data_IF_261007572903
#
_entry.id   IF_261007572903
#
_cell.length_a   1.000
_cell.length_b   1.000
_cell.length_c   1.000
_cell.angle_alpha   90.00
_cell.angle_beta   90.00
_cell.angle_gamma   90.00
#
_symmetry.space_group_name_H-M   'P 1'
#
loop_
_entity.id
_entity.type
_entity.pdbx_description
1 polymer ?
#
# COMPACT_ATOMS: atom_id res chain seq x y z
N UNK A 1 30.12 21.55 -10.63
CA UNK A 1 31.23 20.44 -11.47
C UNK A 1 30.47 18.77 -11.34
N UNK A 2 29.71 18.71 -12.76
CA UNK A 2 30.25 19.03 -13.53
C UNK A 2 28.68 19.92 -14.73
N UNK A 3 29.20 20.84 -15.47
CA UNK A 3 28.60 21.48 -15.97
C UNK A 3 28.29 21.53 -17.54
N UNK A 4 28.91 20.71 -17.52
CA UNK A 4 29.80 20.70 -19.61
C UNK A 4 28.64 19.78 -20.16
N UNK A 5 27.82 20.11 -21.22
CA UNK A 5 27.26 19.94 -22.12
C UNK A 5 28.13 19.52 -23.05
N UNK A 6 28.13 18.81 -23.82
CA UNK A 6 28.89 18.37 -24.84
C UNK A 6 28.32 19.09 -26.42
N UNK A 7 29.32 19.47 -27.63
CA UNK A 7 28.68 19.67 -28.58
C UNK A 7 28.00 18.19 -29.07
N UNK A 8 27.05 18.21 -30.37
CA UNK A 8 26.23 16.69 -30.65
C UNK A 8 27.51 16.08 -31.33
N UNK A 9 27.78 16.25 -32.10
CA UNK A 9 29.45 15.52 -32.95
C UNK A 9 30.08 15.38 -32.01
N UNK A 10 30.76 15.85 -31.25
CA UNK A 10 31.50 15.29 -30.07
C UNK A 10 30.59 14.56 -29.17
N UNK A 11 29.75 14.34 -29.07
CA UNK A 11 29.67 13.03 -28.15
C UNK A 11 28.72 11.76 -28.90
N UNK A 12 28.33 12.17 -29.96
CA UNK A 12 27.92 11.32 -30.73
C UNK A 12 29.00 10.36 -31.29
N UNK A 13 30.41 11.01 -31.71
CA UNK A 13 31.41 10.44 -31.71
C UNK A 13 31.94 9.54 -30.87
N UNK A 14 31.71 10.23 -29.72
CA UNK A 14 32.18 9.66 -28.03
C UNK A 14 31.54 8.34 -27.61
N UNK A 15 30.45 8.33 -28.08
CA UNK A 15 29.51 7.31 -27.35
C UNK A 15 28.90 6.27 -28.52
N UNK A 16 28.85 6.76 -29.60
CA UNK A 16 28.39 6.15 -30.68
C UNK A 16 28.98 5.51 -31.79
N UNK A 17 30.38 6.19 -31.54
CA UNK A 17 31.72 6.10 -32.84
C UNK A 17 30.83 6.40 -34.18
N UNK A 18 29.94 7.56 -34.22
CA UNK A 18 29.66 8.12 -35.65
C UNK A 18 29.75 9.89 -35.35
N UNK A 19 30.11 9.74 -37.08
CA UNK A 19 30.47 11.32 -37.41
C UNK A 19 28.87 12.10 -37.04
N UNK A 20 29.27 13.51 -37.34
CA UNK A 20 27.94 14.71 -37.34
C UNK A 20 27.39 14.18 -38.33
N UNK A 21 28.07 14.43 -39.71
CA UNK A 21 27.34 13.81 -41.17
C UNK A 21 26.84 12.99 -40.61
N UNK A 22 26.94 11.90 -40.34
CA UNK A 22 26.15 10.70 -40.65
C UNK A 22 24.80 10.46 -39.46
N UNK A 23 25.53 11.14 -38.47
CA UNK A 23 24.24 11.66 -37.40
C UNK A 23 23.21 12.51 -38.22
N UNK A 24 23.69 13.92 -38.89
CA UNK A 24 23.20 14.58 -39.58
C UNK A 24 22.05 14.29 -40.90
N UNK A 25 22.64 12.86 -41.74
CA UNK A 25 21.76 12.31 -42.53
C UNK A 25 20.33 11.87 -42.16
N UNK A 26 19.62 12.03 -43.48
CA UNK A 26 18.07 11.85 -43.64
C UNK A 26 18.08 10.65 -42.74
N UNK A 27 18.20 9.56 -43.33
CA UNK A 27 18.76 7.80 -43.18
C UNK A 27 18.80 7.82 -42.05
N UNK A 28 19.37 8.85 -40.68
CA UNK A 28 19.48 8.09 -39.62
C UNK A 28 18.27 8.11 -38.74
N UNK A 29 17.84 7.07 -37.74
CA UNK A 29 16.48 6.85 -37.36
C UNK A 29 16.37 7.99 -36.60
N UNK A 30 16.35 8.69 -35.96
CA UNK A 30 15.83 9.69 -35.41
C UNK A 30 15.90 11.18 -36.59
N UNK A 31 16.53 11.57 -37.35
CA UNK A 31 15.91 12.33 -38.46
C UNK A 31 14.59 11.69 -39.38
N UNK A 32 14.77 10.07 -39.36
CA UNK A 32 13.77 9.86 -40.34
C UNK A 32 12.47 10.36 -39.21
N UNK A 33 12.60 9.82 -38.02
CA UNK A 33 11.51 9.57 -37.04
C UNK A 33 10.68 11.13 -37.09
N UNK A 34 11.83 12.05 -36.84
CA UNK A 34 11.18 13.33 -36.49
C UNK A 34 10.40 14.05 -37.90
N UNK A 35 11.22 13.77 -39.03
CA UNK A 35 10.31 13.98 -40.22
C UNK A 35 8.74 13.54 -40.52
N UNK A 36 8.87 11.88 -40.06
CA UNK A 36 7.72 11.64 -40.25
C UNK A 36 6.33 11.99 -39.28
N UNK A 37 6.86 12.42 -38.01
CA UNK A 37 5.86 13.55 -37.17
C UNK A 37 5.94 14.53 -37.73
N UNK A 38 6.13 15.16 -38.85
CA UNK A 38 6.22 16.50 -39.06
C UNK A 38 6.82 17.67 -38.13
N UNK A 39 8.02 16.74 -37.35
CA UNK A 39 8.80 17.53 -35.97
C UNK A 39 10.17 18.07 -36.36
N UNK A 40 10.00 19.61 -36.27
CA UNK A 40 11.18 20.62 -36.80
C UNK A 40 12.74 20.05 -35.89
N UNK A 41 13.20 18.95 -35.97
CA UNK A 41 14.37 18.31 -34.85
C UNK A 41 15.67 19.29 -35.24
N UNK A 42 15.71 19.62 -34.00
CA UNK A 42 17.52 20.47 -34.29
C UNK A 42 18.53 20.05 -33.63
N UNK A 43 19.71 19.24 -34.80
CA UNK A 43 20.68 18.20 -35.26
C UNK A 43 21.83 18.83 -34.48
N UNK A 44 21.88 20.30 -34.37
CA UNK A 44 22.93 20.97 -33.98
C UNK A 44 23.10 21.32 -32.75
N UNK A 45 21.85 21.02 -31.56
CA UNK A 45 21.63 21.13 -30.37
C UNK A 45 22.63 20.93 -29.10
N UNK A 46 22.84 20.73 -28.29
CA UNK A 46 24.23 20.63 -27.20
C UNK A 46 23.79 19.56 -26.97
N UNK A 47 24.40 18.41 -26.05
CA UNK A 47 23.74 17.33 -24.96
C UNK A 47 24.12 17.63 -23.91
N UNK A 48 23.11 18.36 -22.69
CA UNK A 48 22.85 18.68 -21.49
C UNK A 48 23.09 17.53 -20.66
N UNK A 49 23.44 18.15 -19.22
CA UNK A 49 22.58 17.48 -18.23
C UNK A 49 21.34 18.36 -18.22
N UNK A 50 20.04 17.56 -17.75
CA UNK A 50 18.90 18.07 -17.78
C UNK A 50 18.09 18.27 -16.25
N UNK A 51 19.26 18.62 -15.02
CA UNK A 51 18.95 18.21 -14.00
C UNK A 51 18.04 19.56 -13.67
N UNK A 52 18.52 20.34 -14.02
CA UNK A 52 18.18 22.11 -13.83
C UNK A 52 16.64 22.34 -14.69
N UNK A 53 16.41 21.60 -15.65
CA UNK A 53 15.14 21.83 -16.32
C UNK A 53 14.50 20.87 -15.58
N UNK A 54 14.37 19.81 -15.14
CA UNK A 54 13.50 19.44 -13.84
C UNK A 54 13.48 19.71 -12.76
N UNK A 55 14.17 20.47 -11.79
CA UNK A 55 14.20 21.18 -11.05
C UNK A 55 12.98 22.40 -11.14
N UNK A 56 13.43 23.22 -12.10
CA UNK A 56 12.27 24.03 -12.85
C UNK A 56 10.92 23.62 -12.92
N UNK A 57 10.64 22.56 -13.01
CA UNK A 57 9.29 21.33 -13.26
C UNK A 57 8.76 21.61 -12.16
N UNK A 58 9.73 20.71 -11.29
CA UNK A 58 9.47 21.42 -9.68
C UNK A 58 8.85 22.21 -9.05
N UNK A 59 9.90 22.82 -9.68
CA UNK A 59 9.48 24.57 -8.88
C UNK A 59 8.36 25.14 -9.32
N UNK A 60 7.58 24.46 -10.88
CA UNK A 60 6.45 25.20 -10.86
C UNK A 60 5.21 24.65 -10.65
N UNK A 61 5.58 23.35 -9.80
CA UNK A 61 3.86 23.18 -9.15
C UNK A 61 2.89 21.99 -10.27
N UNK A 62 2.59 20.60 -9.61
CA UNK A 62 2.10 19.56 -10.63
C UNK A 62 0.93 20.22 -11.73
N UNK A 63 0.06 20.66 -11.76
CA UNK A 63 -0.67 21.56 -12.47
C UNK A 63 0.27 22.45 -13.41
N UNK A 64 1.39 22.33 -13.34
CA UNK A 64 2.09 23.34 -14.40
C UNK A 64 2.69 22.74 -15.35
N UNK A 65 3.22 21.20 -14.63
CA UNK A 65 4.33 20.12 -15.44
C UNK A 65 4.00 19.97 -16.95
N UNK A 66 2.73 19.22 -17.22
CA UNK A 66 2.83 19.46 -18.76
C UNK A 66 2.71 20.48 -19.97
N UNK A 67 2.58 21.44 -19.51
CA UNK A 67 3.10 23.03 -20.28
C UNK A 67 4.40 23.14 -19.99
N UNK A 68 4.96 23.05 -18.87
CA UNK A 68 6.45 23.19 -18.79
C UNK A 68 6.91 22.11 -19.65
N UNK A 69 7.23 20.86 -18.97
CA UNK A 69 7.55 20.34 -20.04
C UNK A 69 7.48 20.63 -22.09
N UNK A 70 6.23 20.41 -22.28
CA UNK A 70 6.01 20.68 -23.80
C UNK A 70 7.42 21.93 -23.94
N UNK A 71 7.17 23.32 -23.40
CA UNK A 71 7.87 24.29 -23.92
C UNK A 71 9.08 23.69 -23.93
N UNK A 72 9.63 22.87 -22.47
CA UNK A 72 11.39 22.67 -22.32
C UNK A 72 11.48 21.90 -23.68
N UNK A 73 10.77 20.81 -23.98
CA UNK A 73 10.68 20.15 -25.37
C UNK A 73 11.03 21.17 -26.72
N UNK A 74 9.76 21.66 -26.85
CA UNK A 74 10.61 22.77 -28.09
C UNK A 74 11.66 23.22 -27.92
N UNK A 75 11.77 24.46 -27.11
CA UNK A 75 13.07 24.79 -26.91
C UNK A 75 14.17 23.83 -26.96
N UNK A 76 14.24 22.72 -26.39
CA UNK A 76 15.52 22.16 -26.26
C UNK A 76 15.46 20.89 -27.88
N UNK A 77 14.31 20.72 -28.49
CA UNK A 77 14.94 20.13 -29.76
C UNK A 77 14.40 20.54 -30.91
N UNK A 78 13.72 21.53 -30.98
CA UNK A 78 13.06 22.27 -32.05
C UNK A 78 13.93 23.69 -32.35
N UNK A 79 14.62 24.52 -31.03
CA UNK A 79 15.37 25.60 -30.89
C UNK A 79 17.05 25.34 -30.89
N UNK A 80 17.21 24.31 -30.08
CA UNK A 80 18.38 24.21 -29.97
C UNK A 80 19.06 24.87 -28.88
N UNK A 81 18.42 24.87 -27.99
CA UNK A 81 18.56 25.99 -26.96
C UNK A 81 19.01 24.90 -25.99
N UNK A 82 19.81 25.49 -24.66
CA UNK A 82 20.41 25.22 -23.70
C UNK A 82 19.44 25.60 -22.30
N UNK A 83 18.70 24.48 -22.33
CA UNK A 83 17.55 24.69 -21.17
C UNK A 83 18.22 24.00 -19.87
N UNK A 84 19.82 23.67 -19.64
CA UNK A 84 20.21 24.01 -18.64
C UNK A 84 20.73 25.45 -18.15
N UNK A 85 20.57 26.21 -19.12
CA UNK A 85 21.35 27.91 -18.90
C UNK A 85 20.00 28.55 -18.05
N UNK A 86 20.21 29.21 -17.00
CA UNK A 86 19.36 30.13 -16.41
C UNK A 86 18.73 30.93 -16.50
N UNK A 87 19.07 32.19 -18.38
CA UNK A 87 18.62 32.88 -18.67
C UNK A 87 17.47 31.94 -19.97
N UNK A 88 17.25 31.06 -19.99
CA UNK A 88 16.25 30.17 -20.52
C UNK A 88 15.58 30.04 -19.95
N UNK A 89 16.31 29.62 -19.19
CA UNK A 89 14.67 29.22 -17.81
C UNK A 89 14.10 30.25 -17.45
N UNK A 90 14.56 31.64 -17.12
CA UNK A 90 13.64 32.56 -16.41
C UNK A 90 12.94 32.95 -17.78
N UNK A 91 13.17 33.63 -19.17
CA UNK A 91 12.49 33.74 -19.94
C UNK A 91 11.43 33.06 -20.20
N UNK A 92 11.64 31.27 -20.55
CA UNK A 92 10.45 30.41 -20.54
C UNK A 92 9.33 30.58 -19.26
N UNK A 93 9.92 30.74 -17.98
CA UNK A 93 9.09 31.10 -16.78
C UNK A 93 8.13 32.73 -16.97
N UNK A 94 9.30 33.87 -17.47
CA UNK A 94 8.01 35.10 -18.41
C UNK A 94 6.79 34.50 -18.93
N UNK A 95 7.62 34.05 -20.41
CA UNK A 95 6.48 33.21 -21.13
C UNK A 95 5.10 32.43 -20.86
N UNK A 96 5.41 31.61 -19.63
CA UNK A 96 4.62 30.52 -19.18
C UNK A 96 3.67 31.39 -18.40
N UNK A 97 4.44 32.42 -17.38
CA UNK A 97 3.42 33.32 -15.86
C UNK A 97 3.48 32.33 -14.83
N UNK A 98 4.34 31.41 -14.17
CA UNK A 98 4.18 30.60 -13.37
C UNK A 98 4.77 31.03 -12.29
N UNK A 99 6.13 31.16 -11.99
CA UNK A 99 6.61 32.36 -10.75
C UNK A 99 6.04 33.36 -10.88
N UNK A 100 5.75 34.35 -9.73
CA UNK A 100 5.62 35.76 -9.81
C UNK A 100 6.68 36.46 -10.11
N UNK A 101 7.27 36.62 -10.97
CA UNK A 101 8.32 37.50 -11.44
C UNK A 101 8.59 38.67 -11.80
N UNK A 102 7.23 39.29 -11.99
CA UNK A 102 7.34 40.61 -12.21
C UNK A 102 7.55 42.02 -11.61
N UNK A 103 7.72 41.76 -10.88
CA UNK A 103 8.02 42.98 -10.01
C UNK A 103 8.88 43.27 -9.59
N UNK A 104 10.38 42.51 -10.20
CA UNK A 104 11.87 42.99 -9.72
C UNK A 104 12.84 42.68 -10.66
N UNK A 105 13.56 43.37 -10.15
CA UNK A 105 14.49 43.30 -11.41
C UNK A 105 15.61 41.94 -12.03
N UNK A 106 16.29 41.68 -12.78
CA UNK A 106 16.34 40.41 -13.40
C UNK A 106 17.31 39.72 -12.40
N UNK A 107 18.03 40.27 -11.63
CA UNK A 107 19.49 39.69 -10.58
C UNK A 107 18.29 39.04 -8.94
N UNK A 108 17.02 39.78 -8.82
CA UNK A 108 16.28 39.44 -8.00
C UNK A 108 15.26 37.88 -8.37
N UNK A 109 14.88 37.94 -9.59
CA UNK A 109 13.60 37.35 -10.24
C UNK A 109 14.80 35.81 -10.05
N UNK A 110 16.01 35.73 -11.09
CA UNK A 110 16.77 34.71 -10.71
C UNK A 110 17.01 33.98 -9.47
N UNK A 111 16.98 34.88 -8.39
CA UNK A 111 17.38 34.22 -6.82
C UNK A 111 16.15 33.84 -6.65
N UNK A 112 14.80 34.12 -6.63
CA UNK A 112 13.90 33.55 -6.25
C UNK A 112 13.98 32.17 -7.10
N UNK A 113 13.69 31.97 -8.65
CA UNK A 113 13.87 30.68 -9.00
C UNK A 113 14.92 30.11 -8.70
N UNK A 114 15.95 30.05 -8.44
CA UNK A 114 17.15 29.09 -7.55
C UNK A 114 16.28 28.58 -6.33
N UNK A 115 15.94 29.83 -5.48
CA UNK A 115 15.32 29.38 -4.44
C UNK A 115 14.41 28.33 -4.51
N UNK A 116 13.31 28.90 -5.43
CA UNK A 116 12.22 27.61 -5.82
C UNK A 116 12.69 25.97 -5.99
N UNK A 117 13.97 26.44 -6.98
CA UNK A 117 14.48 24.87 -7.07
C UNK A 117 15.31 23.81 -6.14
N UNK A 118 15.71 24.83 -5.67
CA UNK A 118 16.40 24.73 -4.19
C UNK A 118 15.55 23.37 -3.30
N UNK A 119 13.92 23.98 -3.40
CA UNK A 119 13.16 23.14 -1.91
C UNK A 119 12.66 22.04 -2.88
N UNK A 120 12.70 22.19 -4.38
CA UNK A 120 11.99 21.07 -5.23
C UNK A 120 13.09 20.29 -5.08
N UNK A 121 14.12 20.40 -5.09
CA UNK A 121 15.80 19.60 -5.22
C UNK A 121 15.48 18.43 -4.20
N UNK A 122 15.00 18.70 -2.88
CA UNK A 122 15.07 17.37 -1.94
C UNK A 122 13.63 16.40 -2.56
N UNK A 123 12.31 16.67 -2.88
CA UNK A 123 11.60 15.95 -3.08
C UNK A 123 11.81 15.45 -4.53
N UNK A 124 12.48 15.96 -5.70
CA UNK A 124 12.29 15.01 -6.92
C UNK A 124 13.96 14.28 -6.55
N UNK A 125 14.76 14.21 -5.78
CA UNK A 125 15.87 13.62 -6.19
C UNK A 125 15.63 12.46 -5.33
N UNK A 126 14.35 12.51 -4.05
CA UNK A 126 14.19 11.39 -3.36
C UNK A 126 13.57 10.24 -4.88
N UNK A 127 12.50 11.02 -5.49
CA UNK A 127 11.16 10.31 -6.07
C UNK A 127 12.55 9.93 -7.19
N UNK A 128 13.34 10.60 -7.67
CA UNK A 128 14.02 9.88 -8.66
C UNK A 128 15.17 8.17 -7.95
N UNK A 129 15.73 8.67 -6.78
CA UNK A 129 16.46 7.63 -5.90
C UNK A 129 15.29 6.37 -5.63
N UNK A 130 14.12 6.46 -5.65
CA UNK A 130 13.05 5.33 -5.17
C UNK A 130 12.96 5.29 -6.84
N UNK A 131 12.97 5.45 -8.13
CA UNK A 131 12.50 4.95 -9.11
C UNK A 131 13.56 4.75 -10.36
N UNK A 132 14.86 4.50 -10.08
CA UNK A 132 16.57 4.84 -10.45
C UNK A 132 16.32 2.82 -10.80
N UNK A 133 16.33 1.80 -9.62
CA UNK A 133 16.20 1.19 -9.97
C UNK A 133 15.17 0.33 -10.20
N UNK A 134 14.50 0.63 -10.85
CA UNK A 134 12.86 -0.11 -11.12
C UNK A 134 12.52 0.80 -12.46
N UNK A 135 12.89 1.49 -12.86
CA UNK A 135 12.58 2.22 -14.26
C UNK A 135 14.05 1.91 -15.10
N UNK A 136 14.26 1.35 -16.08
CA UNK A 136 15.19 0.75 -17.19
C UNK A 136 15.53 1.86 -17.86
N UNK A 137 14.23 3.13 -18.31
CA UNK A 137 14.13 4.08 -19.54
C UNK A 137 12.95 4.92 -19.51
N UNK A 138 13.43 6.02 -20.15
CA UNK A 138 11.89 6.62 -20.40
C UNK A 138 11.68 7.19 -21.90
N UNK A 139 10.58 7.05 -22.41
CA UNK A 139 8.81 6.73 -21.61
C UNK A 139 8.79 5.97 -20.78
N UNK A 140 8.11 5.81 -19.89
CA UNK A 140 7.33 4.70 -19.16
C UNK A 140 5.87 4.91 -18.52
N UNK A 141 5.30 4.35 -18.63
CA UNK A 141 3.70 4.36 -18.75
C UNK A 141 3.09 3.36 -18.03
N UNK A 142 2.50 3.92 -16.73
CA UNK A 142 1.74 2.85 -15.78
C UNK A 142 -0.09 2.86 -16.48
N UNK A 143 -0.42 2.13 -17.24
CA UNK A 143 -1.85 1.95 -17.22
C UNK A 143 -2.27 1.45 -16.27
N UNK A 144 -3.05 1.73 -15.06
CA UNK A 144 -3.92 1.05 -14.06
C UNK A 144 -5.33 1.31 -14.42
N UNK A 145 -6.26 0.11 -13.65
CA UNK A 145 -7.34 0.61 -13.10
C UNK A 145 -8.06 1.11 -12.16
N UNK A 146 -8.38 1.81 -11.37
CA UNK A 146 -9.14 2.50 -10.35
C UNK A 146 -8.71 1.86 -9.05
N UNK A 147 -10.48 0.83 -9.30
CA UNK A 147 -10.16 0.04 -8.71
C UNK A 147 -9.42 -0.81 -7.86
N UNK A 148 -8.60 -2.07 -8.47
CA UNK A 148 -7.54 -3.05 -8.28
C UNK A 148 -6.66 -2.96 -8.61
N UNK A 149 -5.93 -1.31 -8.93
CA UNK A 149 -4.64 -1.39 -9.33
C UNK A 149 -4.23 -1.48 -10.63
N UNK A 150 -4.93 -3.05 -11.40
CA UNK A 150 -4.30 -4.03 -12.07
C UNK A 150 -3.70 -3.07 -13.38
N UNK A 151 -2.86 -3.32 -14.29
CA UNK A 151 -2.74 -3.14 -15.48
C UNK A 151 -1.75 -3.30 -16.23
N UNK A 152 -1.58 -2.12 -17.28
CA UNK A 152 -0.02 -2.66 -18.21
C UNK A 152 0.71 -1.42 -18.09
N UNK A 153 2.14 -1.97 -18.12
CA UNK A 153 3.11 -1.23 -18.26
C UNK A 153 3.93 -1.49 -19.55
N UNK A 154 4.13 -0.44 -19.96
CA UNK A 154 4.04 0.28 -21.35
C UNK A 154 6.04 1.44 -20.98
N UNK A 155 6.87 0.32 -21.84
CA UNK A 155 8.27 0.57 -21.96
C UNK A 155 8.12 1.46 -23.44
N UNK A 156 9.16 2.83 -23.47
CA UNK A 156 9.21 3.16 -24.66
C UNK A 156 8.71 3.93 -25.15
N UNK A 157 8.74 4.84 -25.89
CA UNK A 157 7.66 5.22 -26.83
C UNK A 157 6.44 4.40 -27.47
N UNK A 158 5.27 4.62 -27.33
CA UNK A 158 4.34 3.65 -27.69
C UNK A 158 3.33 4.39 -28.79
N UNK A 159 3.21 3.63 -29.83
CA UNK A 159 2.14 4.67 -30.68
C UNK A 159 1.04 4.76 -29.77
N UNK A 160 0.19 5.36 -30.66
CA UNK A 160 -1.04 6.21 -30.00
C UNK A 160 -2.20 4.63 -30.11
N UNK A 161 -2.08 3.79 -31.10
CA UNK A 161 -3.17 2.88 -30.85
C UNK A 161 -2.40 1.72 -30.34
N UNK A 162 -1.72 1.57 -30.07
CA UNK A 162 -1.29 0.36 -28.78
C UNK A 162 -1.35 1.19 -27.50
N UNK A 163 -1.15 2.69 -27.16
CA UNK A 163 -1.84 3.32 -25.55
C UNK A 163 -3.23 2.81 -26.05
N UNK A 164 -3.48 3.64 -26.68
CA UNK A 164 -5.30 3.28 -26.68
C UNK A 164 -5.65 2.04 -26.20
N UNK A 165 -5.59 0.76 -27.14
CA UNK A 165 -5.74 -0.10 -26.77
C UNK A 165 -5.21 -1.28 -25.56
N UNK A 166 -4.21 -0.46 -24.54
CA UNK A 166 -3.92 -0.65 -23.50
C UNK A 166 -4.51 0.27 -22.51
N UNK A 167 -5.06 1.46 -22.68
CA UNK A 167 -6.25 1.74 -21.99
C UNK A 167 -7.49 0.63 -22.06
N UNK A 168 -7.99 0.68 -23.26
CA UNK A 168 -9.19 -0.53 -23.28
C UNK A 168 -8.78 -1.28 -22.91
N UNK A 169 -7.99 -1.96 -23.15
CA UNK A 169 -7.94 -3.91 -22.24
C UNK A 169 -8.05 -3.26 -20.45
N UNK A 170 -7.35 -2.46 -20.08
CA UNK A 170 -7.42 -1.79 -18.89
C UNK A 170 -9.11 -1.89 -18.43
N UNK A 171 -9.61 -0.56 -18.95
CA UNK A 171 -11.16 -0.56 -18.73
C UNK A 171 -11.78 -1.72 -18.63
N UNK A 172 -11.18 -2.54 -19.68
CA UNK A 172 -12.45 -3.44 -20.15
C UNK A 172 -12.40 -5.10 -18.97
N UNK A 173 -11.15 -4.92 -18.81
CA UNK A 173 -10.88 -5.32 -17.19
C UNK A 173 -11.50 -5.33 -16.05
N UNK A 174 -11.92 -3.66 -15.85
CA UNK A 174 -12.52 -3.01 -14.79
C UNK A 174 -13.92 -3.79 -14.49
N UNK A 175 -14.26 -3.88 -15.61
CA UNK A 175 -15.81 -4.59 -15.90
C UNK A 175 -15.75 -6.19 -15.85
N UNK A 176 -14.69 -6.92 -16.08
CA UNK A 176 -14.75 -8.44 -15.91
C UNK A 176 -14.80 -8.85 -13.58
N UNK A 177 -15.47 -9.98 -14.27
CA UNK A 177 -15.46 -10.72 -12.51
C UNK A 177 -14.10 -10.62 -12.31
N UNK A 178 -13.84 -10.60 -11.28
CA UNK A 178 -12.60 -10.14 -10.03
C UNK A 178 -11.50 -11.56 -10.75
N UNK A 179 -11.76 -12.39 -11.30
CA UNK A 179 -11.34 -13.55 -12.04
C UNK A 179 -11.32 -14.12 -13.18
N UNK A 180 -11.71 -13.33 -14.44
CA UNK A 180 -12.08 -13.42 -15.46
C UNK A 180 -10.93 -13.45 -16.33
N UNK A 181 -10.12 -14.25 -17.17
CA UNK A 181 -9.24 -13.35 -18.40
C UNK A 181 -8.44 -12.67 -18.42
N UNK A 182 -8.07 -12.10 -17.33
CA UNK A 182 -7.05 -11.16 -16.72
C UNK A 182 -5.50 -11.03 -17.30
N UNK A 183 -5.42 -12.52 -17.95
CA UNK A 183 -3.88 -13.26 -17.84
C UNK A 183 -3.18 -12.30 -18.77
N UNK A 184 -3.47 -11.01 -19.51
CA UNK A 184 -2.56 -10.18 -19.66
C UNK A 184 -2.22 -8.82 -19.35
N UNK A 185 -3.03 -8.71 -18.14
CA UNK A 185 -2.41 -7.63 -17.10
C UNK A 185 -1.67 -7.78 -15.97
N UNK A 186 -0.31 -7.12 -15.91
CA UNK A 186 -0.16 -7.05 -14.72
C UNK A 186 -0.53 -6.11 -13.56
N UNK A 187 -0.82 -7.31 -12.31
CA UNK A 187 -1.36 -6.72 -11.20
C UNK A 187 0.28 -5.98 -10.06
N UNK A 188 -0.57 -5.00 -9.56
CA UNK A 188 0.55 -4.56 -8.91
C UNK A 188 1.10 -5.42 -7.52
N UNK A 189 1.52 -4.80 -6.83
CA UNK A 189 1.92 -5.76 -5.37
C UNK A 189 0.53 -5.24 -4.88
N UNK A 190 0.26 -5.80 -3.83
CA UNK A 190 -1.27 -5.84 -2.91
C UNK A 190 -2.13 -6.43 -3.39
N UNK A 191 -3.29 -6.74 -2.73
CA UNK A 191 -4.65 -7.37 -2.61
C UNK A 191 -6.03 -6.63 -2.65
N UNK A 192 -6.79 -6.53 -3.16
CA UNK A 192 -8.37 -6.24 -2.90
C UNK A 192 -8.85 -6.95 -1.71
N UNK A 193 -9.55 -6.64 -0.97
CA UNK A 193 -9.92 -7.01 0.41
C UNK A 193 -11.55 -6.49 0.61
N UNK A 194 -12.23 -7.47 1.52
CA UNK A 194 -13.58 -6.29 2.07
C UNK A 194 -13.04 -5.94 3.27
N UNK A 195 -13.26 -4.84 2.77
CA UNK A 195 -13.46 -3.23 3.94
C UNK A 195 -14.74 -3.35 4.66
N UNK A 196 -15.11 -1.92 5.80
CA UNK A 196 -16.02 -2.17 6.19
C UNK A 196 -17.76 -1.79 5.31
N UNK A 197 -18.58 -2.60 5.62
CA UNK A 197 -19.70 -2.90 4.69
C UNK A 197 -19.35 -4.17 3.44
N UNK A 198 -18.53 -4.70 3.66
CA UNK A 198 -17.92 -5.06 2.19
C UNK A 198 -17.53 -4.54 1.14
N UNK A 199 -16.98 -3.78 1.71
CA UNK A 199 -16.76 -2.76 0.24
C UNK A 199 -15.36 -2.88 -0.18
N UNK A 200 -14.96 -3.04 -1.33
CA UNK A 200 -13.55 -3.86 -1.50
C UNK A 200 -12.80 -2.57 -1.54
N UNK A 201 -11.86 -2.76 -0.34
CA UNK A 201 -10.56 -1.85 -0.52
C UNK A 201 -9.31 -2.53 -1.16
N UNK A 202 -8.11 -1.79 -1.80
CA UNK A 202 -6.80 -2.07 -1.86
C UNK A 202 -5.77 -2.36 -0.88
N UNK A 203 -5.20 -3.22 -0.67
CA UNK A 203 -4.39 -3.73 0.29
C UNK A 203 -3.25 -3.77 -0.30
N UNK A 204 -2.20 -2.70 -0.47
CA UNK A 204 -0.99 -2.14 -1.07
C UNK A 204 -0.04 -3.13 -0.43
N UNK A 205 0.10 -3.64 0.54
CA UNK A 205 1.50 -4.38 1.61
C UNK A 205 1.25 -6.07 1.17
N UNK A 206 0.25 -6.11 0.49
CA UNK A 206 -0.28 -7.52 0.76
C UNK A 206 0.65 -8.58 -0.02
N UNK A 207 0.91 -9.68 -0.29
CA UNK A 207 1.94 -10.28 -0.63
C UNK A 207 0.45 -11.45 -1.58
N UNK A 208 0.11 -10.65 -2.60
CA UNK A 208 -0.51 -11.70 -3.19
C UNK A 208 -0.31 -13.31 -3.52
N UNK A 209 0.95 -13.54 -3.71
CA UNK A 209 1.52 -14.84 -4.26
C UNK A 209 1.85 -15.85 -2.99
N UNK A 210 1.88 -15.05 -1.35
CA UNK A 210 1.46 -15.93 -0.48
C UNK A 210 1.13 -16.79 -0.88
N UNK A 211 1.25 -17.93 0.25
CA UNK A 211 0.15 -18.93 0.11
C UNK A 211 -0.91 -18.60 0.99
N UNK A 212 -1.03 -18.22 2.10
CA UNK A 212 -2.40 -17.12 3.12
C UNK A 212 -3.19 -16.67 2.02
N UNK A 213 -2.62 -15.48 0.79
CA UNK A 213 -3.02 -15.06 0.36
C UNK A 213 -3.68 -15.75 -1.01
N UNK A 214 -3.06 -16.46 -1.69
CA UNK A 214 -3.12 -17.93 -2.91
C UNK A 214 -4.54 -18.76 -2.32
N UNK A 215 -4.42 -19.34 -1.14
CA UNK A 215 -5.55 -19.83 -0.43
C UNK A 215 -7.05 -19.12 -0.70
N UNK A 216 -7.00 -17.50 -0.37
CA UNK A 216 -8.07 -16.76 -0.53
C UNK A 216 -9.01 -17.10 -1.44
N UNK A 217 -8.45 -17.20 -3.04
CA UNK A 217 -9.05 -16.58 -4.37
C UNK A 217 -9.34 -18.61 -4.46
N UNK A 218 -8.88 -19.83 -4.13
CA UNK A 218 -9.63 -20.76 -4.26
C UNK A 218 -11.01 -20.96 -3.42
N UNK A 219 -11.17 -20.43 -2.99
CA UNK A 219 -12.32 -20.14 -1.95
C UNK A 219 -13.80 -19.48 -2.13
N UNK A 220 -14.24 -18.87 -3.70
CA UNK A 220 -14.95 -18.63 -4.33
C UNK A 220 -16.34 -19.34 -3.84
N UNK A 221 -17.44 -19.27 -3.40
CA UNK A 221 -18.54 -19.93 -2.76
C UNK A 221 -17.89 -20.78 -2.04
N UNK A 222 -16.62 -20.51 -0.87
CA UNK A 222 -16.35 -21.67 0.02
C UNK A 222 -17.82 -21.56 0.92
N UNK A 223 -18.18 -23.17 0.85
CA UNK A 223 -19.37 -22.87 2.34
C UNK A 223 -18.51 -23.63 3.56
N UNK A 224 -17.44 -23.77 3.86
CA UNK A 224 -16.82 -24.35 5.16
C UNK A 224 -17.14 -26.18 5.30
N UNK A 225 -16.33 -26.65 5.74
CA UNK A 225 -16.32 -27.95 5.96
C UNK A 225 -17.86 -27.99 6.74
N UNK A 226 -18.68 -29.13 6.42
CA UNK A 226 -19.73 -29.86 6.93
C UNK A 226 -19.83 -29.94 8.34
N UNK A 227 -19.03 -29.67 9.09
CA UNK A 227 -19.09 -29.96 10.51
C UNK A 227 -17.53 -29.35 11.21
N UNK A 228 -17.52 -29.12 12.38
CA UNK A 228 -16.55 -28.76 12.98
C UNK A 228 -15.31 -29.83 13.10
N UNK A 229 -14.60 -29.71 12.45
CA UNK A 229 -12.90 -30.48 12.37
C UNK A 229 -12.25 -30.65 13.21
N UNK A 230 -12.60 -30.23 14.41
CA UNK A 230 -11.70 -30.48 15.35
C UNK A 230 -11.97 -31.17 16.37
N UNK A 231 -11.03 -31.62 17.26
CA UNK A 231 -11.72 -32.28 18.52
C UNK A 231 -11.30 -31.35 19.62
N UNK A 232 -11.59 -31.97 20.72
CA UNK A 232 -10.93 -31.21 21.93
C UNK A 232 -10.00 -31.44 22.43
N UNK A 233 -9.22 -32.27 22.33
CA UNK A 233 -7.80 -32.52 22.50
C UNK A 233 -7.04 -31.59 21.59
N UNK A 234 -7.42 -31.31 20.41
CA UNK A 234 -6.88 -29.89 19.65
C UNK A 234 -6.61 -29.00 19.97
N UNK A 235 -7.19 -28.35 21.00
CA UNK A 235 -7.46 -27.47 22.41
C UNK A 235 -6.88 -27.51 23.01
N UNK A 236 -6.09 -28.95 23.52
CA UNK A 236 -4.83 -28.98 24.78
C UNK A 236 -4.02 -28.20 24.83
N UNK A 237 -2.93 -27.77 25.50
CA UNK A 237 -1.99 -27.31 25.78
C UNK A 237 -0.90 -27.64 26.67
N UNK A 238 0.03 -27.21 26.72
CA UNK A 238 1.18 -27.91 27.24
C UNK A 238 1.73 -27.63 29.11
N UNK A 239 1.05 -26.59 29.39
CA UNK A 239 0.90 -25.86 30.59
C UNK A 239 -0.73 -25.41 30.32
N UNK A 240 -1.56 -26.27 30.93
CA UNK A 240 -2.92 -26.08 31.43
C UNK A 240 -3.62 -25.34 32.62
N UNK A 241 -2.32 -25.09 33.35
CA UNK A 241 -2.35 -24.08 34.46
C UNK A 241 -3.32 -22.66 33.99
N UNK A 242 -3.63 -22.34 35.08
CA UNK A 242 -4.71 -20.81 34.67
C UNK A 242 -3.55 -19.56 33.91
N UNK A 243 -4.09 -18.45 32.79
CA UNK A 243 -3.23 -17.90 31.93
C UNK A 243 -3.23 -16.87 32.69
N UNK A 244 -4.04 -16.56 34.07
CA UNK A 244 -3.26 -15.52 35.30
C UNK A 244 -2.10 -15.81 35.57
N UNK A 245 -1.92 -17.15 35.79
CA UNK A 245 -0.40 -16.98 36.27
C UNK A 245 1.07 -17.00 35.23
N UNK A 246 1.05 -16.84 34.20
CA UNK A 246 1.82 -17.07 33.01
C UNK A 246 1.92 -15.61 32.79
N UNK A 247 0.92 -15.17 33.02
CA UNK A 247 0.53 -13.66 32.83
C UNK A 247 0.35 -12.57 33.69
N UNK A 248 0.84 -12.84 35.36
CA UNK A 248 0.60 -12.29 36.66
C UNK A 248 1.83 -11.00 36.24
N UNK A 249 3.05 -11.48 36.27
CA UNK A 249 4.16 -10.69 35.94
C UNK A 249 3.80 -9.66 34.24
N UNK A 250 3.80 -8.18 34.13
CA UNK A 250 3.90 -7.63 33.03
C UNK A 250 4.97 -7.58 32.52
N UNK A 251 4.60 -8.02 30.99
CA UNK A 251 5.94 -7.55 29.46
C UNK A 251 5.66 -7.33 29.12
N UNK A 252 6.72 -5.91 28.88
CA UNK A 252 7.10 -4.98 28.31
C UNK A 252 7.59 -5.07 26.77
N UNK A 253 7.53 -6.16 26.61
CA UNK A 253 8.45 -6.95 25.51
C UNK A 253 7.41 -6.41 24.19
N UNK A 254 8.04 -6.58 23.07
CA UNK A 254 7.35 -7.12 21.70
C UNK A 254 6.85 -8.57 21.29
N UNK A 255 5.94 -9.17 21.16
CA UNK A 255 5.91 -10.31 20.20
C UNK A 255 6.39 -10.42 19.29
N UNK A 256 6.15 -9.85 18.30
CA UNK A 256 6.96 -9.35 16.88
C UNK A 256 7.43 -8.54 16.67
N UNK A 257 8.37 -8.45 15.68
CA UNK A 257 9.97 -7.75 15.29
C UNK A 257 9.10 -5.85 14.55
N UNK A 258 10.26 -5.20 14.37
CA UNK A 258 9.92 -3.64 14.16
C UNK A 258 8.58 -3.79 12.80
N UNK A 259 9.87 -4.82 11.50
CA UNK A 259 8.80 -4.99 10.44
C UNK A 259 7.79 -5.10 10.34
N UNK A 260 7.52 -6.83 11.01
CA UNK A 260 6.46 -6.93 11.18
C UNK A 260 5.25 -6.10 11.56
N UNK A 261 5.51 -5.09 12.90
CA UNK A 261 4.65 -4.50 13.52
C UNK A 261 4.13 -3.04 12.54
N UNK A 262 5.12 -2.52 11.66
CA UNK A 262 4.81 -1.81 10.24
C UNK A 262 4.12 -2.07 9.18
N UNK A 263 3.65 -3.04 8.67
CA UNK A 263 3.52 -4.26 8.25
C UNK A 263 1.86 -4.62 8.52
N UNK A 264 1.75 -4.53 9.94
CA UNK A 264 0.41 -4.76 10.60
C UNK A 264 -0.35 -3.28 10.32
N UNK A 265 0.56 -2.34 10.94
CA UNK A 265 0.30 -0.92 11.13
C UNK A 265 -0.52 0.02 9.82
N UNK A 266 0.45 -0.65 8.92
CA UNK A 266 -0.23 -0.15 7.26
C UNK A 266 -1.17 -1.16 6.73
N UNK A 267 -1.32 -2.06 7.11
CA UNK A 267 -2.46 -2.98 6.99
C UNK A 267 -3.83 -2.33 8.00
N UNK A 268 -3.74 -2.33 8.83
CA UNK A 268 -4.78 -1.51 9.71
C UNK A 268 -5.24 -0.30 9.30
N UNK A 269 -4.00 0.93 9.13
CA UNK A 269 -4.82 2.33 8.72
C UNK A 269 -5.55 1.93 7.05
N UNK A 270 -5.23 0.62 6.30
CA UNK A 270 -6.61 1.04 4.95
C UNK A 270 -7.82 0.29 5.23
N UNK A 271 -7.86 -0.75 6.80
CA UNK A 271 -8.92 -1.00 6.83
C UNK A 271 -9.73 -0.26 7.80
N UNK A 272 -9.23 0.82 8.56
CA UNK A 272 -9.72 1.63 9.40
C UNK A 272 -10.26 2.91 8.53
N UNK A 273 -9.33 3.16 7.27
CA UNK A 273 -9.90 4.52 6.81
C UNK A 273 -11.01 3.76 5.84
N UNK A 274 -11.26 2.62 5.41
CA UNK A 274 -12.28 2.23 5.03
C UNK A 274 -14.00 3.09 5.76
N UNK A 275 -13.82 2.51 7.26
CA UNK A 275 -15.25 3.36 7.70
C UNK A 275 -15.16 4.95 7.67
N UNK A 276 -14.59 5.23 6.75
CA UNK A 276 -14.13 7.25 6.67
C UNK A 276 -15.51 7.45 6.03
N UNK A 277 -16.63 8.38 6.67
CA UNK A 277 -17.59 8.88 6.05
C UNK A 277 -17.52 9.64 4.58
N UNK A 278 -16.32 9.89 4.73
CA UNK A 278 -16.38 10.93 3.37
C UNK A 278 -15.76 9.71 1.90
N UNK A 279 -15.54 8.63 2.52
CA UNK A 279 -15.59 7.55 2.01
C UNK A 279 -17.06 6.57 1.47
N UNK A 280 -17.67 6.78 2.44
CA UNK A 280 -18.78 6.04 2.44
C UNK A 280 -20.28 6.31 1.71
N UNK A 281 -20.12 8.02 1.19
CA UNK A 281 -21.21 8.65 0.58
C UNK A 281 -22.66 9.01 1.18
N UNK A 282 -22.37 8.98 2.10
CA UNK A 282 -24.02 9.28 3.41
C UNK A 282 -23.30 10.65 4.03
N UNK A 283 -24.88 11.69 3.77
CA UNK A 283 -24.67 12.77 4.61
C UNK A 283 -24.66 12.96 6.37
N UNK A 284 -24.79 11.72 6.73
CA UNK A 284 -25.21 11.66 7.88
C UNK A 284 -24.15 10.96 9.06
N UNK A 285 -23.08 10.32 8.85
CA UNK A 285 -22.21 9.50 9.89
C UNK A 285 -21.39 10.81 9.97
N UNK A 286 -21.22 11.33 10.82
CA UNK A 286 -20.36 11.67 12.12
C UNK A 286 -20.04 10.36 12.93
N UNK A 287 -19.81 9.36 12.60
CA UNK A 287 -19.96 8.31 13.55
C UNK A 287 -18.14 7.82 13.95
N UNK A 288 -17.91 8.36 15.13
CA UNK A 288 -16.60 7.93 15.93
C UNK A 288 -16.43 6.50 15.81
N UNK A 289 -15.23 6.49 15.31
CA UNK A 289 -14.37 4.95 15.35
C UNK A 289 -14.66 4.24 16.19
N UNK A 290 -15.16 3.03 16.52
CA UNK A 290 -15.15 2.57 17.77
C UNK A 290 -14.35 0.66 16.91
N UNK A 291 -12.85 0.90 18.09
CA UNK A 291 -12.00 0.07 18.04
C UNK A 291 -11.95 -0.94 19.00
N UNK A 292 -12.57 -2.34 18.78
CA UNK A 292 -11.96 -2.92 19.86
C UNK A 292 -10.72 -3.89 19.54
N UNK A 293 -9.35 -4.00 20.55
CA UNK A 293 -8.52 -4.80 20.62
C UNK A 293 -8.56 -5.94 21.52
N UNK A 294 -8.86 -7.42 20.84
CA UNK A 294 -9.03 -8.39 21.75
C UNK A 294 -7.65 -9.10 21.84
N UNK A 295 -7.68 -9.60 22.97
CA UNK A 295 -6.14 -10.31 23.73
C UNK A 295 -4.93 -9.33 23.56
N UNK A 296 -4.88 -8.13 24.22
CA UNK A 296 -3.80 -6.57 24.02
C UNK A 296 -3.56 -6.76 24.99
N UNK A 297 -2.11 -6.07 24.81
CA UNK A 297 -0.94 -5.66 25.64
C UNK A 297 -1.22 -4.00 26.02
N UNK A 298 0.76 -3.91 25.89
CA UNK A 298 0.82 -2.38 26.10
C UNK A 298 0.50 -1.65 24.77
N UNK A 299 0.83 -2.57 23.61
CA UNK A 299 0.81 -2.12 22.65
C UNK A 299 -0.14 -2.64 21.52
N UNK A 300 -1.21 -1.79 20.92
CA UNK A 300 -1.95 -2.14 19.39
C UNK A 300 -1.40 -2.71 18.04
N UNK A 301 -0.66 -2.17 18.15
CA UNK A 301 -0.15 -2.15 16.27
C UNK A 301 -0.63 -0.67 15.71
N UNK A 302 -1.96 -0.34 16.18
CA UNK A 302 -2.62 0.47 14.97
C UNK A 302 -1.87 1.78 14.72
N UNK A 303 -1.77 2.19 13.69
CA UNK A 303 -1.59 3.44 13.21
C UNK A 303 -1.91 4.89 14.04
N UNK A 304 -1.64 6.06 13.83
CA UNK A 304 -2.06 7.26 14.32
C UNK A 304 -3.26 7.13 14.14
N UNK A 305 -4.24 7.61 14.82
CA UNK A 305 -5.83 7.42 14.68
C UNK A 305 -6.25 8.95 14.66
N UNK A 306 -7.66 9.24 14.31
CA UNK A 306 -7.99 10.59 14.37
C UNK A 306 -8.73 10.89 15.44
N UNK A 307 -8.56 11.81 16.49
CA UNK A 307 -8.72 12.29 17.43
C UNK A 307 -10.11 11.83 18.01
N UNK A 308 -11.46 11.31 17.00
CA UNK A 308 -12.65 10.34 16.80
C UNK A 308 -12.59 9.39 17.41
N UNK A 309 -11.61 8.87 17.56
CA UNK A 309 -11.51 7.38 17.83
C UNK A 309 -11.49 7.01 19.15
N UNK A 310 -12.33 5.91 19.12
CA UNK A 310 -12.29 5.32 20.71
C UNK A 310 -12.23 4.11 20.54
N UNK A 311 -11.04 3.71 21.54
CA UNK A 311 -10.45 2.08 21.60
C UNK A 311 -10.46 1.80 22.67
N UNK A 312 -11.22 0.54 22.67
CA UNK A 312 -11.55 -0.10 24.09
C UNK A 312 -10.05 -1.94 23.30
N UNK A 313 -9.33 -1.67 24.77
CA UNK A 313 -8.33 -2.86 24.60
C UNK A 313 -8.80 -3.82 25.62
N UNK A 314 -8.62 -4.90 25.37
CA UNK A 314 -9.05 -6.15 26.34
C UNK A 314 -7.75 -7.46 26.61
N UNK A 315 -7.61 -7.50 27.31
CA UNK A 315 -5.79 -8.66 27.72
C UNK A 315 -6.02 -8.88 29.75
N UNK A 316 -4.97 -9.36 29.26
CA UNK A 316 -5.08 -10.52 30.98
C UNK A 316 -4.16 -9.77 32.01
N UNK A 317 -3.33 -8.35 31.67
CA UNK A 317 -2.89 -8.25 32.14
C UNK A 317 -2.98 -6.39 32.62
N UNK A 318 -3.40 -5.98 33.77
CA UNK A 318 -4.26 -4.94 34.34
C UNK A 318 -2.60 -3.64 33.88
N UNK A 319 -1.68 -4.08 34.50
CA UNK A 319 -0.38 -3.20 34.24
C UNK A 319 -0.10 -2.99 32.61
N UNK A 320 0.23 -4.14 31.77
CA UNK A 320 0.30 -3.72 30.52
C UNK A 320 -0.89 -2.89 29.69
N UNK A 321 -2.18 -3.20 30.03
CA UNK A 321 -3.39 -2.29 29.63
C UNK A 321 -3.00 -0.90 29.79
N UNK A 322 -2.80 -0.80 31.44
CA UNK A 322 -2.72 0.55 31.87
C UNK A 322 -1.66 1.37 30.69
N UNK A 323 -0.59 0.71 30.31
CA UNK A 323 0.40 1.49 29.72
C UNK A 323 0.00 1.61 28.07
N UNK A 324 -1.14 1.18 27.40
CA UNK A 324 -1.47 1.06 26.61
C UNK A 324 -1.79 2.81 25.79
N UNK A 325 -1.12 3.75 25.76
CA UNK A 325 -1.60 4.71 25.57
C UNK A 325 -2.49 4.97 24.15
N UNK A 326 -3.21 4.36 23.66
CA UNK A 326 -4.18 4.95 22.49
C UNK A 326 -5.55 4.42 23.31
N UNK A 327 -5.36 3.20 24.52
CA UNK A 327 -6.62 3.18 25.07
C UNK A 327 -7.27 4.00 25.42
N UNK A 328 -8.83 3.95 25.31
CA UNK A 328 -9.54 4.75 26.14
C UNK A 328 -9.86 3.95 27.15
N UNK A 329 -10.45 3.13 26.89
CA UNK A 329 -10.97 1.87 28.02
C UNK A 329 -10.22 0.58 28.10
N UNK A 330 -9.87 -0.18 29.19
CA UNK A 330 -9.15 -0.71 29.12
C UNK A 330 -9.90 -2.23 30.37
N UNK A 331 -10.26 -3.47 29.51
CA UNK A 331 -10.88 -4.57 30.75
C UNK A 331 -9.75 -5.57 30.85
N UNK A 332 -9.89 -6.36 31.74
CA UNK A 332 -8.94 -7.41 32.13
C UNK A 332 -10.18 -8.84 31.70
N UNK A 333 -10.17 -9.77 31.36
CA UNK A 333 -10.70 -10.57 31.01
C UNK A 333 -10.32 -11.52 30.22
N UNK A 334 -10.28 -12.68 30.94
CA UNK A 334 -9.37 -14.36 30.89
C UNK A 334 -10.78 -14.76 29.41
N UNK A 335 -10.92 -14.61 28.29
CA UNK A 335 -11.34 -15.53 27.19
C UNK A 335 -11.93 -17.01 27.32
N UNK A 336 -10.73 -17.48 27.87
CA UNK A 336 -10.13 -19.20 27.79
C UNK A 336 -11.67 -19.52 29.20
N UNK A 337 -11.66 -18.66 30.04
CA UNK A 337 -12.56 -19.06 31.10
C UNK A 337 -14.01 -18.56 30.87
N UNK A 338 -14.21 -16.93 30.35
CA UNK A 338 -15.38 -16.36 30.45
C UNK A 338 -15.35 -15.38 28.75
N UNK A 339 -16.12 -16.59 27.82
CA UNK A 339 -15.37 -16.00 26.40
C UNK A 339 -16.67 -14.64 26.33
N UNK A 340 -17.54 -14.79 26.69
CA UNK A 340 -18.44 -13.35 26.66
C UNK A 340 -17.97 -12.25 26.82
N UNK A 341 -18.35 -10.75 25.97
CA UNK A 341 -17.70 -9.53 26.34
C UNK A 341 -18.50 -8.91 27.17
N UNK A 342 -18.30 -7.88 27.64
CA UNK A 342 -19.05 -7.65 28.45
C UNK A 342 -19.20 -5.69 27.71
N UNK A 343 -19.74 -6.31 26.31
CA UNK A 343 -20.09 -5.06 25.35
C UNK A 343 -21.92 -5.44 24.69
N UNK A 344 -22.35 -4.05 24.62
CA UNK A 344 -23.45 -4.33 23.81
C UNK A 344 -23.32 -4.89 22.49
N UNK A 345 -24.17 -5.57 21.83
CA UNK A 345 -24.02 -5.79 20.07
C UNK A 345 -23.80 -4.40 19.81
N UNK A 346 -23.88 -4.82 18.99
CA UNK A 346 -23.53 -4.06 17.89
C UNK A 346 -22.69 -2.20 18.33
N UNK A 347 -21.65 -2.49 18.91
CA UNK A 347 -20.91 -1.60 19.52
C UNK A 347 -20.19 -1.20 18.94
N UNK A 348 -18.74 -1.85 18.20
CA UNK A 348 -17.39 -1.85 16.97
C UNK A 348 -17.87 -1.67 15.64
N UNK A 349 -17.00 -1.06 14.91
CA UNK A 349 -16.89 -0.74 13.77
C UNK A 349 -15.65 -2.21 13.47
N UNK A 350 -14.81 -2.04 14.62
CA UNK A 350 -13.99 -2.63 13.86
C UNK A 350 -13.74 -3.62 15.63
N UNK A 351 -12.96 -5.14 15.16
CA UNK A 351 -12.40 -6.16 16.18
C UNK A 351 -11.12 -6.17 15.53
N UNK A 352 -10.24 -6.15 16.14
CA UNK A 352 -8.63 -6.73 15.78
C UNK A 352 -8.34 -8.14 16.91
N UNK A 353 -7.33 -8.68 16.82
CA UNK A 353 -6.73 -9.92 17.46
C UNK A 353 -5.50 -9.97 17.00
N UNK A 354 -4.40 -9.38 17.55
CA UNK A 354 -2.54 -9.19 16.96
C UNK A 354 -2.33 -10.47 17.75
N UNK A 355 -2.11 -11.44 17.07
CA UNK A 355 -0.83 -12.79 17.73
C UNK A 355 -1.46 -13.39 18.38
N UNK A 356 -2.72 -13.72 18.65
CA UNK A 356 -2.77 -14.06 19.81
C UNK A 356 -4.33 -14.91 19.84
N UNK A 357 -4.57 -15.50 18.55
CA UNK A 357 -5.73 -16.89 18.22
C UNK A 357 -5.01 -18.04 18.44
N UNK A 358 -3.45 -18.46 18.48
CA UNK A 358 -3.08 -19.66 18.79
C UNK A 358 -3.87 -20.11 20.64
N UNK A 359 -3.78 -19.13 20.84
CA UNK A 359 -3.76 -19.33 22.47
C UNK A 359 -5.50 -18.99 22.88
N UNK A 360 -6.25 -19.69 22.07
CA UNK A 360 -7.50 -19.61 22.76
C UNK A 360 -8.03 -21.21 22.50
N UNK A 361 -8.51 -21.30 23.76
CA UNK A 361 -9.15 -22.76 24.02
C UNK A 361 -10.33 -23.04 23.49
N UNK A 362 -11.22 -21.81 23.53
CA UNK A 362 -12.88 -22.21 23.20
C UNK A 362 -13.13 -21.03 22.17
N UNK A 363 -12.35 -21.14 20.77
CA UNK A 363 -12.70 -20.21 19.47
C UNK A 363 -14.18 -19.83 19.16
N UNK A 364 -15.03 -20.87 19.13
CA UNK A 364 -16.29 -20.73 18.67
C UNK A 364 -16.93 -19.42 19.62
N UNK A 365 -16.91 -19.78 20.83
CA UNK A 365 -17.81 -18.98 21.59
C UNK A 365 -17.05 -17.35 21.26
N UNK A 366 -15.68 -17.59 21.60
CA UNK A 366 -15.20 -16.02 21.10
C UNK A 366 -15.54 -15.38 19.48
N UNK A 367 -15.07 -16.16 18.38
CA UNK A 367 -15.71 -15.48 17.23
C UNK A 367 -17.49 -15.14 17.28
N UNK A 368 -18.11 -15.85 18.09
CA UNK A 368 -19.48 -15.70 18.01
C UNK A 368 -19.49 -13.95 18.95
N UNK A 369 -18.91 -13.79 19.85
CA UNK A 369 -18.73 -12.28 20.75
C UNK A 369 -18.27 -11.59 19.55
N UNK A 370 -17.09 -12.23 18.81
CA UNK A 370 -16.59 -10.99 18.20
C UNK A 370 -17.56 -10.43 17.22
N UNK A 371 -18.39 -11.08 16.77
CA UNK A 371 -19.27 -11.17 15.90
C UNK A 371 -20.54 -10.33 16.37
N UNK A 372 -21.02 -10.39 17.68
CA UNK A 372 -22.16 -9.85 18.34
C UNK A 372 -21.88 -8.73 18.63
N UNK A 373 -20.74 -8.60 19.32
CA UNK A 373 -20.02 -6.97 19.14
C UNK A 373 -19.90 -6.23 17.97
N UNK A 374 -19.60 -6.67 16.69
CA UNK A 374 -19.39 -5.59 15.80
C UNK A 374 -21.34 -5.29 15.31
N UNK A 375 -21.02 -4.15 14.78
CA UNK A 375 -21.89 -3.32 14.07
C UNK A 375 -21.98 -4.01 12.59
N UNK A 376 -23.19 -3.84 12.35
CA UNK A 376 -23.34 -4.36 11.00
C UNK A 376 -22.51 -4.23 9.46
N UNK A 377 -21.81 -5.10 8.72
CA UNK A 377 -20.69 -4.70 7.77
C UNK A 377 -19.26 -3.94 8.70
N UNK A 378 -19.35 -4.33 10.25
CA UNK A 378 -18.17 -4.45 10.73
C UNK A 378 -17.31 -5.20 10.36
N UNK A 379 -15.93 -5.57 10.80
CA UNK A 379 -14.80 -6.38 10.36
C UNK A 379 -13.89 -6.86 11.43
N UNK A 380 -13.96 -7.73 11.51
CA UNK A 380 -13.26 -8.51 12.64
C UNK A 380 -11.57 -8.79 11.55
N UNK A 381 -10.65 -8.41 12.12
CA UNK A 381 -9.11 -8.95 11.71
C UNK A 381 -8.40 -9.21 12.42
N UNK A 382 -8.19 -10.63 12.52
CA UNK A 382 -6.88 -11.36 12.88
C UNK A 382 -6.16 -11.73 12.08
N UNK A 383 -5.04 -11.08 13.30
CA UNK A 383 -3.71 -11.25 12.46
C UNK A 383 -2.67 -12.17 13.52
N UNK A 384 -1.74 -12.86 12.83
CA UNK A 384 -1.34 -14.20 13.40
C UNK A 384 0.31 -14.45 12.87
N UNK A 385 1.48 -14.94 13.51
CA UNK A 385 2.42 -15.27 13.26
C UNK A 385 3.01 -16.42 13.60
N UNK A 386 4.31 -16.97 13.14
CA UNK A 386 4.65 -18.36 13.56
C UNK A 386 5.24 -18.07 14.62
N UNK A 387 5.02 -17.36 15.78
CA UNK A 387 5.81 -17.10 16.89
C UNK A 387 5.25 -17.06 17.94
N UNK A 388 5.23 -18.00 18.30
CA UNK A 388 4.14 -18.37 20.11
C UNK A 388 5.02 -18.38 21.12
N UNK A 389 4.19 -18.42 22.42
CA UNK A 389 4.85 -18.70 23.34
C UNK A 389 4.11 -20.46 23.61
N UNK A 390 4.97 -21.28 22.97
CA UNK A 390 4.93 -22.82 23.15
C UNK A 390 3.80 -23.65 24.41
N UNK A 391 4.36 -22.91 25.87
CA UNK A 391 3.59 -23.46 27.06
C UNK A 391 2.10 -23.08 26.87
N UNK A 392 1.58 -22.13 26.30
CA UNK A 392 0.09 -21.94 25.91
C UNK A 392 -0.30 -21.91 24.85
N UNK A 393 0.46 -21.85 23.69
CA UNK A 393 -0.32 -22.56 22.46
C UNK A 393 -1.20 -23.45 22.36
N UNK A 394 -2.58 -23.66 21.38
CA UNK A 394 -3.27 -25.05 21.58
C UNK A 394 -2.34 -26.00 20.78
N UNK A 395 -2.58 -27.35 20.92
CA UNK A 395 -1.73 -28.31 20.31
C UNK A 395 -1.96 -28.50 18.95
N UNK A 396 -3.19 -28.41 18.48
CA UNK A 396 -3.42 -27.73 17.14
C UNK A 396 -2.73 -26.34 16.26
N UNK A 397 -2.64 -25.53 16.89
CA UNK A 397 -1.42 -24.30 16.61
C UNK A 397 -0.27 -24.86 16.61
N UNK A 398 0.03 -25.63 17.29
CA UNK A 398 1.77 -25.99 17.34
C UNK A 398 1.90 -27.05 16.30
N UNK A 399 1.29 -27.50 16.17
CA UNK A 399 0.99 -28.80 15.28
C UNK A 399 1.23 -28.08 13.71
N UNK A 400 0.83 -27.02 13.51
CA UNK A 400 0.47 -26.42 12.26
C UNK A 400 1.05 -24.84 11.68
N UNK A 401 2.09 -24.54 12.94
CA UNK A 401 2.83 -23.36 13.15
C UNK A 401 3.39 -22.99 11.91
N UNK A 402 4.28 -23.93 11.51
CA UNK A 402 5.03 -23.37 10.00
C UNK A 402 4.04 -23.32 8.99
N UNK A 403 2.93 -23.53 8.88
CA UNK A 403 2.40 -23.94 7.58
C UNK A 403 0.90 -22.85 7.37
N UNK A 404 1.22 -21.47 6.86
CA UNK A 404 0.76 -20.58 6.47
C UNK A 404 -0.96 -20.82 6.02
N UNK A 405 -1.04 -21.61 5.20
CA UNK A 405 -2.17 -22.22 4.55
C UNK A 405 -3.15 -22.72 5.71
N UNK A 406 -2.02 -23.53 6.71
CA UNK A 406 -2.88 -24.40 7.42
C UNK A 406 -3.60 -23.37 8.85
N UNK A 407 -2.94 -22.40 9.44
CA UNK A 407 -3.17 -21.19 9.94
C UNK A 407 -4.33 -20.80 9.57
N UNK A 408 -4.39 -19.84 8.36
CA UNK A 408 -5.01 -19.51 7.63
C UNK A 408 -6.10 -20.31 7.51
N UNK A 409 -6.40 -21.42 7.64
CA UNK A 409 -7.72 -22.46 7.40
C UNK A 409 -7.72 -22.86 8.71
N UNK A 410 -7.33 -22.62 9.68
CA UNK A 410 -7.88 -22.34 11.06
C UNK A 410 -8.49 -21.24 11.47
N UNK A 411 -7.85 -20.21 11.07
CA UNK A 411 -8.89 -18.83 11.74
C UNK A 411 -10.21 -18.83 11.09
N UNK A 412 -10.17 -19.42 9.36
CA UNK A 412 -11.06 -19.02 8.35
C UNK A 412 -12.26 -20.09 9.41
N UNK A 413 -11.88 -21.49 9.83
CA UNK A 413 -12.58 -22.32 10.83
C UNK A 413 -13.40 -21.86 11.59
N UNK A 414 -12.67 -20.81 12.71
CA UNK A 414 -13.28 -20.45 13.80
C UNK A 414 -14.32 -19.20 13.55
N UNK A 415 -14.14 -18.25 12.47
CA UNK A 415 -15.17 -17.94 11.64
C UNK A 415 -16.00 -18.16 11.55
N UNK A 416 -16.02 -19.55 10.75
CA UNK A 416 -17.26 -19.69 10.19
C UNK A 416 -18.40 -20.60 10.74
N UNK A 417 -17.71 -20.97 11.84
CA UNK A 417 -18.21 -21.95 13.14
C UNK A 417 -18.50 -21.44 14.21
N UNK A 418 -18.03 -19.83 14.47
CA UNK A 418 -18.70 -19.17 15.65
C UNK A 418 -19.78 -18.69 15.81
N UNK A 419 -20.26 -17.62 15.30
CA UNK A 419 -21.90 -17.63 14.21
C UNK A 419 -22.03 -18.51 13.12
N UNK A 420 -22.99 -19.31 13.29
CA UNK A 420 -23.66 -19.88 12.08
C UNK A 420 -24.00 -18.71 11.28
N UNK A 421 -23.79 -18.97 10.19
CA UNK A 421 -23.94 -17.46 8.73
C UNK A 421 -23.80 -16.05 9.32
N UNK A 422 -23.27 -15.69 10.35
CA UNK A 422 -22.82 -14.41 11.02
C UNK A 422 -21.75 -13.63 10.16
N UNK A 423 -20.96 -14.23 9.30
CA UNK A 423 -19.91 -13.99 8.91
C UNK A 423 -19.97 -14.32 7.18
N UNK A 424 -19.50 -12.96 6.67
CA UNK A 424 -19.47 -12.96 5.21
C UNK A 424 -18.01 -12.54 3.99
N UNK A 425 -17.95 -12.66 3.54
CA UNK A 425 -16.43 -12.36 2.98
C UNK A 425 -15.26 -12.52 3.49
N UNK A 426 -15.00 -13.81 4.27
CA UNK A 426 -14.12 -14.15 4.87
C UNK A 426 -12.52 -14.51 4.03
N UNK A 427 -11.67 -14.04 4.10
CA UNK A 427 -10.73 -13.51 3.12
C UNK A 427 -9.13 -13.61 3.97
N UNK A 428 -8.34 -14.22 3.88
CA UNK A 428 -6.78 -14.55 4.26
C UNK A 428 -6.42 -13.53 3.43
N UNK A 429 -5.12 -12.89 3.72
CA UNK A 429 -3.97 -12.44 2.76
C UNK A 429 -2.46 -12.57 4.23
N UNK A 430 -1.27 -12.60 3.12
CA UNK A 430 -0.36 -12.73 3.50
C UNK A 430 0.55 -10.76 3.54
N UNK A 431 0.29 -10.66 4.83
CA UNK A 431 0.83 -9.02 4.83
C UNK A 431 2.37 -9.19 5.89
N UNK A 432 3.31 -10.25 5.58
CA UNK A 432 4.34 -9.72 5.95
C UNK A 432 4.80 -8.79 5.41
N UNK A 433 5.86 -8.46 6.44
CA UNK A 433 7.00 -7.48 5.62
C UNK A 433 7.87 -8.23 4.52
N UNK A 434 8.88 -8.03 3.61
CA UNK A 434 9.56 -8.10 2.38
C UNK A 434 9.79 -9.84 3.00
N UNK A 435 9.59 -10.76 2.25
CA UNK A 435 10.41 -12.17 2.59
C UNK A 435 11.51 -12.60 3.13
N UNK A 436 12.64 -11.38 3.26
CA UNK A 436 13.69 -11.33 4.18
C UNK A 436 14.28 -10.65 5.15
N UNK A 437 13.00 -9.96 5.61
CA UNK A 437 13.15 -8.81 6.17
C UNK A 437 12.17 -9.11 7.75
N UNK A 438 12.04 -9.72 8.52
CA UNK A 438 11.64 -9.89 9.65
C UNK A 438 10.43 -10.89 9.81
N UNK A 439 9.34 -11.03 10.91
CA UNK A 439 8.91 -11.99 11.64
C UNK A 439 7.78 -12.14 9.94
N UNK A 440 7.17 -13.16 9.91
CA UNK A 440 5.86 -13.10 8.77
C UNK A 440 4.89 -12.99 9.44
N UNK A 441 3.53 -12.50 8.70
CA UNK A 441 2.59 -11.69 9.52
C UNK A 441 1.53 -11.88 8.43
N UNK A 442 0.05 -12.65 8.58
CA UNK A 442 -0.83 -13.02 8.60
C UNK A 442 -2.31 -12.65 8.94
N UNK A 443 -3.25 -12.55 7.91
CA UNK A 443 -4.19 -12.24 8.16
C UNK A 443 -5.50 -12.80 7.75
N UNK A 444 -6.34 -12.68 8.45
CA UNK A 444 -7.78 -13.73 7.95
C UNK A 444 -8.96 -12.55 8.18
N UNK A 445 -9.91 -11.62 7.67
CA UNK A 445 -10.67 -11.05 7.70
C UNK A 445 -12.07 -11.52 7.14
N UNK A 446 -13.20 -11.19 8.11
CA UNK A 446 -14.40 -11.25 8.12
C UNK A 446 -15.16 -10.16 8.43
N UNK A 447 -16.11 -10.05 7.19
CA UNK A 447 -17.55 -8.94 8.05
C UNK A 447 -19.07 -9.25 8.15
N UNK A 448 -19.41 -8.78 9.44
CA UNK A 448 -20.36 -8.67 9.95
C UNK A 448 -21.59 -8.72 8.72
N UNK A 449 -22.33 -9.89 9.21
CA UNK A 449 -23.66 -10.27 8.02
C UNK A 449 -24.34 -8.96 8.25
#
# INVERSE_FOLDING_TARGET
MDMDGEEMGAYMRKRRDISLEEYNDDSYPLNAAARALNYAYDNTRRVINPRRAHLFVGAAGEEHHARVYEALAERYFEHGDDISDMDTLLALNGKLGLLMLERHGSCLNELMMRRAMDRAEGPLMNTYRRLDPLVEGVPHFLVREGVHGSGLELHGPVDVDTFIDALRRVDEARHAPPFGDSFGLQQPAGMVMPGFGGKPIPVPTVDRLGGASISAFNLHGWSGPESWPYKSSDFSRLDENDDALKYAAPNFGHHIDAPARAALSATYAVFFDSANPRRIGGSELRANLELLDLASSWTSHYPPLPNTTRVTVHGLNAFELGANVIAHRRDVLNLNLHPALPYADGSFNFVTMAASVGYLTRPREVFAEMNRVLKPGGVAIVSFTNRVFDEKATSLWLNNMDEEVALSSIVRNYFYFGPVAGWQNVTSADVSPHPTEGDPMWIVTAVKA
#
